data_IF_493013391080
#
_entry.id   IF_493013391080
#
_cell.length_a   1.000
_cell.length_b   1.000
_cell.length_c   1.000
_cell.angle_alpha   90.00
_cell.angle_beta   90.00
_cell.angle_gamma   90.00
#
_symmetry.space_group_name_H-M   'P 1'
#
loop_
_entity.id
_entity.type
_entity.pdbx_description
1 polymer ?
#
# COMPACT_ATOMS: atom_id res chain seq x y z
N UNK A 1 0.85 -0.86 18.19
CA UNK A 1 0.08 0.22 17.09
C UNK A 1 0.55 -0.86 15.81
N UNK A 2 -1.26 -0.73 14.87
CA UNK A 2 -1.21 -1.18 13.87
C UNK A 2 0.21 -1.47 13.24
N UNK A 3 0.60 -2.81 12.48
CA UNK A 3 1.81 -2.98 11.84
C UNK A 3 1.93 -2.75 10.40
N UNK A 4 2.78 -2.33 9.55
CA UNK A 4 2.25 -2.05 8.45
C UNK A 4 1.74 -3.11 7.62
N UNK A 5 1.90 -4.07 7.80
CA UNK A 5 1.42 -5.65 7.56
C UNK A 5 -0.27 -5.37 7.67
N UNK A 6 -0.42 -5.21 9.17
CA UNK A 6 -2.38 -5.37 9.48
C UNK A 6 -3.12 -4.00 8.46
N UNK A 7 -2.20 -3.31 7.86
CA UNK A 7 -2.74 -2.10 7.48
C UNK A 7 -2.79 -2.61 5.59
N UNK A 8 -1.64 -3.13 5.27
CA UNK A 8 -1.67 -3.84 3.88
C UNK A 8 -3.02 -5.25 3.52
N UNK A 9 -3.01 -5.79 4.72
CA UNK A 9 -4.22 -6.35 4.72
C UNK A 9 -5.67 -6.12 4.94
N UNK A 10 -5.69 -4.86 5.37
CA UNK A 10 -6.98 -4.36 5.60
C UNK A 10 -7.03 -3.44 4.03
N UNK A 11 -6.53 -3.31 3.39
CA UNK A 11 -5.66 -2.21 2.00
C UNK A 11 -6.29 -3.78 1.26
N UNK A 12 -5.83 -4.71 1.24
CA UNK A 12 -6.04 -5.93 0.30
C UNK A 12 -7.77 -6.11 0.73
N UNK A 13 -8.05 -6.29 1.77
CA UNK A 13 -9.54 -6.85 1.81
C UNK A 13 -10.43 -5.60 1.24
N UNK A 14 -10.16 -4.75 1.76
CA UNK A 14 -10.73 -3.36 0.86
C UNK A 14 -10.87 -3.37 -0.60
N UNK A 15 -9.54 -3.95 -1.64
CA UNK A 15 -9.79 -3.93 -2.92
C UNK A 15 -10.59 -5.20 -3.19
N UNK A 16 -10.17 -6.68 -2.70
CA UNK A 16 -10.87 -7.68 -3.12
C UNK A 16 -12.19 -7.93 -3.01
N UNK A 17 -12.69 -7.11 -2.10
CA UNK A 17 -14.30 -6.89 -1.49
C UNK A 17 -14.77 -6.26 -3.02
N UNK A 18 -14.15 -5.70 -3.80
CA UNK A 18 -15.22 -5.71 -5.23
C UNK A 18 -14.87 -6.39 -6.39
N UNK A 19 -16.11 -6.67 -6.83
CA UNK A 19 -16.30 -8.00 -8.08
C UNK A 19 -15.17 -7.53 -8.93
N UNK A 20 -14.66 -8.31 -9.66
CA UNK A 20 -14.06 -8.47 -10.51
C UNK A 20 -12.50 -7.61 -10.52
N UNK A 21 -12.39 -7.47 -8.93
CA UNK A 21 -11.01 -6.99 -8.54
C UNK A 21 -9.49 -7.76 -8.91
N UNK A 22 -8.64 -7.23 -9.67
CA UNK A 22 -7.19 -8.15 -10.05
C UNK A 22 -6.73 -8.61 -8.51
N UNK A 23 -6.11 -9.63 -8.52
CA UNK A 23 -5.26 -10.13 -6.86
C UNK A 23 -4.10 -9.18 -6.89
N UNK A 24 -4.31 -8.68 -5.76
CA UNK A 24 -3.29 -8.19 -5.70
C UNK A 24 -1.89 -9.06 -4.94
N UNK A 25 -0.75 -9.01 -5.50
CA UNK A 25 0.68 -9.68 -4.92
C UNK A 25 0.50 -9.19 -3.59
N UNK A 26 0.20 -10.02 -2.46
CA UNK A 26 0.64 -9.73 -1.03
C UNK A 26 2.43 -8.96 -0.67
N UNK A 27 3.17 -10.43 -1.47
CA UNK A 27 4.23 -10.07 -1.32
C UNK A 27 4.89 -8.44 -2.25
N UNK A 28 4.22 -8.08 -3.10
CA UNK A 28 4.53 -7.13 -4.14
C UNK A 28 3.90 -5.34 -3.71
N UNK A 29 2.95 -6.15 -2.29
CA UNK A 29 2.14 -4.71 -1.82
C UNK A 29 2.74 -4.43 -0.61
N UNK A 30 2.75 -3.20 -0.22
CA UNK A 30 3.54 -2.72 0.70
C UNK A 30 3.63 -0.99 1.41
N UNK A 31 3.73 -0.63 2.15
CA UNK A 31 3.95 0.60 2.82
C UNK A 31 4.99 1.19 1.51
N UNK A 32 4.93 2.21 1.66
CA UNK A 32 5.10 3.45 0.47
C UNK A 32 5.28 4.99 0.81
N UNK A 33 6.48 5.42 1.03
CA UNK A 33 6.83 6.91 1.61
C UNK A 33 6.20 7.94 0.35
N UNK A 34 5.94 9.01 0.26
CA UNK A 34 6.07 9.49 -0.91
C UNK A 34 5.39 11.00 -0.50
N UNK A 35 6.49 12.22 -0.43
CA UNK A 35 6.47 13.33 -0.05
C UNK A 35 6.12 13.73 1.28
N UNK A 36 6.65 12.53 2.59
CA UNK A 36 6.62 13.00 3.75
C UNK A 36 5.22 12.48 4.56
N UNK A 37 4.77 11.69 3.20
CA UNK A 37 2.80 11.06 3.76
C UNK A 37 3.34 9.22 3.41
N UNK A 38 2.05 8.58 4.48
CA UNK A 38 2.55 7.14 4.52
C UNK A 38 1.39 6.99 3.53
N UNK A 39 1.38 5.69 2.73
CA UNK A 39 1.02 5.17 1.61
C UNK A 39 0.77 3.69 1.84
N UNK A 40 0.08 2.76 1.14
CA UNK A 40 0.20 1.60 1.23
C UNK A 40 -0.49 1.18 -0.02
N UNK A 41 0.74 0.75 -0.76
CA UNK A 41 0.50 0.35 -2.36
C UNK A 41 0.00 -1.01 -2.50
N UNK A 42 -0.92 -1.31 -3.19
CA UNK A 42 -0.93 -2.35 -3.76
C UNK A 42 -1.03 -2.85 -5.27
N UNK A 43 -0.04 -3.53 -5.37
CA UNK A 43 0.86 -4.45 -6.57
C UNK A 43 0.42 -5.86 -7.33
N UNK A 44 0.58 -6.16 -8.27
CA UNK A 44 0.57 -7.63 -8.90
C UNK A 44 2.00 -7.32 -9.86
N UNK A 45 1.64 -8.53 -10.34
CA UNK A 45 2.79 -8.39 -11.94
C UNK A 45 2.53 -7.83 -12.73
N UNK A 46 0.98 -7.37 -12.94
CA UNK A 46 0.98 -5.93 -13.85
C UNK A 46 1.16 -4.69 -13.40
N UNK A 47 1.60 -4.23 -12.34
CA UNK A 47 2.10 -2.94 -12.34
C UNK A 47 1.05 -2.92 -10.87
N UNK A 48 0.95 -1.01 -10.38
CA UNK A 48 0.17 -1.04 -9.24
C UNK A 48 -1.63 -0.84 -9.41
N UNK A 49 -1.86 -1.62 -8.37
CA UNK A 49 -3.54 -1.97 -8.56
C UNK A 49 -4.33 -0.73 -7.73
N UNK A 50 -3.60 -0.07 -6.56
CA UNK A 50 -4.85 0.64 -5.81
C UNK A 50 -3.33 1.38 -4.95
N UNK A 51 -3.69 2.28 -4.36
CA UNK A 51 -2.58 3.04 -3.61
C UNK A 51 -3.85 3.74 -2.89
N UNK A 52 -3.64 3.50 -1.35
CA UNK A 52 -4.44 3.69 0.19
C UNK A 52 -3.48 4.77 0.95
N UNK A 53 -3.51 6.05 1.22
CA UNK A 53 -3.09 6.58 1.76
C UNK A 53 -3.31 6.74 3.37
N UNK A 54 -2.56 6.36 4.02
CA UNK A 54 -2.77 5.97 5.70
C UNK A 54 -2.50 7.73 6.32
N UNK A 55 -4.04 7.82 6.58
CA UNK A 55 -3.83 9.13 7.66
C UNK A 55 -3.69 9.34 9.34
N UNK A 56 -2.41 9.61 9.72
CA UNK A 56 -1.58 9.44 10.53
C UNK A 56 -2.59 9.83 11.70
N UNK A 57 -3.70 10.52 12.02
CA UNK A 57 -4.13 11.11 12.85
C UNK A 57 -5.80 9.89 13.07
N UNK A 58 -6.32 10.13 12.24
CA UNK A 58 -7.59 9.22 12.08
C UNK A 58 -7.43 7.45 11.88
N UNK A 59 -6.16 7.14 11.31
CA UNK A 59 -5.53 5.74 11.05
C UNK A 59 -6.95 5.29 9.91
N UNK A 60 -7.23 5.90 9.13
CA UNK A 60 -7.90 5.62 8.14
C UNK A 60 -7.12 5.51 6.77
N UNK A 61 -7.14 4.60 6.03
CA UNK A 61 -6.83 4.09 4.51
C UNK A 61 -8.21 4.99 3.73
N UNK A 62 -7.57 6.02 3.22
CA UNK A 62 -8.00 6.65 2.59
C UNK A 62 -7.84 6.39 0.65
N UNK A 63 -8.93 5.50 0.26
CA UNK A 63 -8.11 5.14 -1.70
C UNK A 63 -8.00 6.25 -2.12
N UNK A 64 -6.92 6.12 -2.98
CA UNK A 64 -6.54 7.44 -4.27
C UNK A 64 -7.34 6.86 -5.58
N UNK A 65 -8.02 7.87 -6.00
CA UNK A 65 -8.69 7.57 -7.69
C UNK A 65 -7.41 7.49 -8.20
N UNK A 66 -6.09 8.25 -8.42
CA UNK A 66 -5.35 8.47 -9.33
C UNK A 66 -4.19 8.86 -7.94
N UNK A 67 -3.05 7.88 -8.46
CA UNK A 67 -1.77 8.34 -7.61
C UNK A 67 -0.62 8.71 -7.88
N UNK A 68 0.40 9.70 -7.27
CA UNK A 68 0.82 10.30 -7.72
C UNK A 68 2.36 9.60 -8.75
N UNK A 69 2.57 9.69 -9.89
CA UNK A 69 3.58 9.21 -10.50
C UNK A 69 5.04 8.57 -10.07
N UNK A 70 5.96 9.59 -8.53
CA UNK A 70 6.86 8.75 -8.06
C UNK A 70 6.21 8.00 -7.48
N UNK A 71 5.17 7.14 -7.15
CA UNK A 71 4.57 5.54 -6.83
C UNK A 71 5.15 4.67 -7.57
N UNK A 72 5.15 5.09 -9.13
CA UNK A 72 5.57 4.31 -9.86
C UNK A 72 7.09 3.82 -10.29
N UNK A 73 8.02 4.86 -9.59
CA UNK A 73 9.19 5.21 -10.26
C UNK A 73 10.01 4.76 -8.46
N UNK A 74 9.70 4.54 -7.78
CA UNK A 74 10.80 4.47 -6.62
C UNK A 74 10.99 3.07 -6.64
N UNK A 75 11.96 2.84 -6.77
CA UNK A 75 12.93 1.80 -6.46
C UNK A 75 12.28 0.98 -4.60
N UNK A 76 12.38 0.07 -4.80
CA UNK A 76 12.16 -0.75 -3.42
C UNK A 76 13.50 -0.19 -2.55
N UNK A 77 13.37 0.90 -1.87
CA UNK A 77 14.50 1.08 -0.72
C UNK A 77 13.38 1.69 0.85
N UNK A 78 13.44 0.48 1.10
CA UNK A 78 13.13 0.16 2.95
C UNK A 78 13.49 -0.95 3.24
N UNK A 79 14.72 -1.33 3.83
CA UNK A 79 15.50 -2.48 4.57
C UNK A 79 14.98 -2.57 5.50
N UNK A 80 14.65 -3.90 5.65
CA UNK A 80 15.49 -4.72 7.07
C UNK A 80 15.41 -3.95 8.22
N UNK A 81 14.41 -4.13 9.51
CA UNK A 81 14.21 -4.60 10.30
C UNK A 81 14.14 -5.75 11.05
N UNK A 82 15.70 -6.26 11.41
CA UNK A 82 16.14 -7.39 12.39
C UNK A 82 15.75 -7.07 13.85
N UNK A 83 15.01 -8.08 14.31
CA UNK A 83 15.05 -7.52 16.21
C UNK A 83 14.94 -9.59 16.56
N UNK A 84 15.96 -9.80 16.30
CA UNK A 84 16.92 -10.39 17.40
C UNK A 84 16.24 -11.46 18.40
#
# INVERSE_FOLDING_TARGET
>A
MPTSDELTQRAIKLYTGKLGAQQPAADLSGPATAGGLDYIVLRNLGGVLAAYRVLPVSRALKRLKRWPATLDDQPNIQGTGAQA
#
